data_IF_205911441359
#
_entry.id   IF_205911441359
#
_cell.length_a   1.000
_cell.length_b   1.000
_cell.length_c   1.000
_cell.angle_alpha   90.00
_cell.angle_beta   90.00
_cell.angle_gamma   90.00
#
_symmetry.space_group_name_H-M   'P 1'
#
loop_
_entity.id
_entity.type
_entity.pdbx_description
1 polymer ?
#
# COMPACT_ATOMS: atom_id res chain seq x y z
N UNK A 1 -19.38 12.46 -21.05
CA UNK A 1 -18.09 13.28 -20.30
C UNK A 1 -16.47 12.77 -20.66
N UNK A 2 -15.65 13.33 -19.77
CA UNK A 2 -14.23 13.30 -19.86
C UNK A 2 -13.79 12.08 -20.14
N UNK A 3 -13.20 11.11 -20.25
CA UNK A 3 -12.12 10.10 -19.75
C UNK A 3 -10.86 10.18 -19.12
N UNK A 4 -10.16 11.85 -19.09
CA UNK A 4 -9.38 12.44 -18.17
C UNK A 4 -10.24 12.38 -16.81
N UNK A 5 -11.45 13.12 -16.45
CA UNK A 5 -12.21 12.97 -15.39
C UNK A 5 -12.46 11.71 -14.40
N UNK A 6 -12.96 10.67 -15.76
CA UNK A 6 -13.10 9.25 -15.08
C UNK A 6 -11.99 8.77 -14.90
N UNK A 7 -10.47 9.28 -14.93
CA UNK A 7 -9.77 8.51 -14.96
C UNK A 7 -8.99 9.39 -13.61
N UNK A 8 -9.08 10.43 -13.60
CA UNK A 8 -8.62 11.16 -11.81
C UNK A 8 -9.43 10.43 -10.96
N UNK A 9 -11.04 10.42 -11.19
CA UNK A 9 -11.62 9.90 -9.88
C UNK A 9 -11.33 8.59 -9.83
N UNK A 10 -10.86 7.44 -10.86
CA UNK A 10 -10.69 6.26 -10.21
C UNK A 10 -9.65 6.43 -9.98
N UNK A 11 -8.41 6.89 -9.80
CA UNK A 11 -6.72 7.31 -9.42
C UNK A 11 -7.44 7.54 -7.97
N UNK A 12 -8.08 8.00 -7.76
CA UNK A 12 -8.35 9.22 -5.78
C UNK A 12 -9.14 7.83 -5.69
N UNK A 13 -9.60 7.46 -6.32
CA UNK A 13 -10.77 5.78 -5.75
C UNK A 13 -9.75 4.90 -4.81
N UNK A 14 -8.85 4.70 -6.02
CA UNK A 14 -7.85 3.52 -5.55
C UNK A 14 -6.84 4.07 -4.32
N UNK A 15 -6.67 5.04 -4.41
CA UNK A 15 -5.52 6.05 -3.44
C UNK A 15 -6.40 5.56 -2.24
N UNK A 16 -7.74 5.77 -1.84
CA UNK A 16 -7.88 5.54 -1.02
C UNK A 16 -8.48 4.70 -0.53
N UNK A 17 -8.94 3.57 -1.12
CA UNK A 17 -8.80 2.38 -0.98
C UNK A 17 -7.27 1.64 -0.38
N UNK A 18 -6.65 2.34 -0.84
CA UNK A 18 -5.12 1.59 -0.55
C UNK A 18 -4.76 1.96 0.64
N UNK A 19 -4.77 3.41 0.95
CA UNK A 19 -5.05 3.91 2.26
C UNK A 19 -5.94 3.21 3.38
N UNK A 20 -6.87 3.30 3.13
CA UNK A 20 -7.65 1.86 4.43
C UNK A 20 -6.83 0.86 4.17
N UNK A 21 -6.69 0.03 3.50
CA UNK A 21 -5.76 -1.57 3.29
C UNK A 21 -4.74 -1.42 4.22
N UNK A 22 -3.81 -0.33 3.90
CA UNK A 22 -2.74 0.14 4.61
C UNK A 22 -2.85 0.77 6.28
N UNK A 23 -3.93 1.27 6.62
CA UNK A 23 -4.09 2.04 7.44
C UNK A 23 -3.85 3.28 8.05
N UNK A 24 -3.42 3.99 6.81
CA UNK A 24 -3.32 4.79 6.74
C UNK A 24 -4.31 5.89 7.00
N UNK A 25 -5.49 5.54 5.90
CA UNK A 25 -6.59 6.44 6.50
C UNK A 25 -7.81 5.13 7.26
N UNK A 26 -8.27 6.45 7.96
CA UNK A 26 -9.40 5.40 9.55
C UNK A 26 -10.50 5.55 8.54
N UNK A 27 -11.25 4.19 8.87
CA UNK A 27 -12.68 4.10 8.62
C UNK A 27 -13.47 5.16 8.78
N UNK A 28 -14.22 5.92 8.34
CA UNK A 28 -15.17 7.31 8.24
C UNK A 28 -16.26 7.05 7.52
N UNK A 29 -17.74 7.07 7.62
CA UNK A 29 -19.06 7.58 7.09
C UNK A 29 -18.55 7.99 5.86
N UNK A 30 -18.70 7.39 4.86
CA UNK A 30 -18.98 8.14 3.51
C UNK A 30 -17.86 7.01 2.60
N UNK A 31 -16.74 6.82 2.95
CA UNK A 31 -15.94 5.56 2.45
C UNK A 31 -16.20 4.58 2.44
N UNK A 32 -15.66 3.34 1.31
CA UNK A 32 -15.56 2.16 1.23
C UNK A 32 -15.54 1.30 2.51
N UNK A 33 -15.92 0.00 2.69
CA UNK A 33 -15.74 -0.83 3.92
C UNK A 33 -14.34 -1.56 3.29
N UNK A 34 -13.37 -1.33 3.67
CA UNK A 34 -11.89 -1.89 3.39
C UNK A 34 -11.53 -2.56 4.84
N UNK A 35 -10.76 -3.71 5.05
CA UNK A 35 -10.29 -4.13 6.13
C UNK A 35 -8.82 -3.69 5.81
N UNK A 36 -8.16 -3.03 7.21
CA UNK A 36 -7.04 -2.73 7.77
C UNK A 36 -5.93 -3.78 7.63
N UNK A 37 -5.06 -4.27 6.66
CA UNK A 37 -4.34 -5.43 6.77
C UNK A 37 -3.14 -5.64 7.90
N UNK A 38 -3.18 -3.96 8.39
CA UNK A 38 -1.64 -4.01 8.81
C UNK A 38 -2.45 -3.98 10.77
N UNK A 39 -3.45 -3.83 10.69
CA UNK A 39 -4.60 -4.36 12.37
C UNK A 39 -3.96 -4.95 12.68
N UNK A 40 -3.58 -5.63 14.13
CA UNK A 40 -2.69 -6.23 14.98
C UNK A 40 -3.53 -7.49 14.37
N UNK A 41 -2.72 -8.44 14.64
CA UNK A 41 -2.83 -9.70 14.23
C UNK A 41 -2.83 -10.59 12.45
N UNK A 42 -3.08 -9.28 11.91
CA UNK A 42 -2.75 -9.48 10.33
C UNK A 42 -1.53 -9.51 9.66
N UNK A 43 -1.92 -10.50 8.39
CA UNK A 43 -0.94 -10.69 7.63
C UNK A 43 0.28 -10.01 7.09
N UNK A 44 -0.36 -8.63 7.15
CA UNK A 44 0.39 -7.48 6.48
C UNK A 44 1.53 -6.81 7.72
N UNK A 45 0.52 -7.00 8.91
CA UNK A 45 1.25 -6.32 10.18
C UNK A 45 2.64 -7.51 10.58
N UNK A 46 2.02 -8.72 10.85
CA UNK A 46 3.15 -9.52 11.52
C UNK A 46 4.13 -9.68 10.35
N UNK A 47 4.11 -9.59 9.02
CA UNK A 47 5.25 -9.44 7.96
C UNK A 47 6.07 -8.46 8.40
N UNK A 48 5.70 -7.08 8.60
CA UNK A 48 6.49 -5.89 8.50
C UNK A 48 6.96 -5.74 9.86
N UNK A 49 6.11 -6.63 10.92
CA UNK A 49 6.91 -6.95 12.02
C UNK A 49 8.29 -7.76 12.06
N UNK A 50 8.18 -8.68 10.62
CA UNK A 50 9.69 -9.52 11.02
C UNK A 50 10.46 -8.20 9.84
N UNK A 51 10.35 -7.51 9.18
CA UNK A 51 10.90 -6.63 8.71
C UNK A 51 11.58 -5.61 9.30
N UNK A 52 10.67 -4.98 10.83
CA UNK A 52 11.27 -4.39 11.34
C UNK A 52 12.38 -4.73 12.47
N UNK A 53 12.13 -6.28 12.65
CA UNK A 53 12.96 -6.61 13.66
C UNK A 53 14.32 -7.29 13.12
N UNK A 54 14.03 -7.57 11.95
CA UNK A 54 15.64 -7.67 10.52
C UNK A 54 16.12 -6.33 10.76
N UNK A 55 15.71 -4.94 10.50
CA UNK A 55 16.31 -3.89 10.30
C UNK A 55 16.76 -3.48 11.95
N UNK A 56 15.88 -3.54 12.80
CA UNK A 56 16.56 -3.69 14.13
C UNK A 56 18.25 -4.59 14.98
N UNK A 57 18.50 -5.72 14.05
CA UNK A 57 18.99 -6.38 13.92
C UNK A 57 20.18 -5.95 13.25
N UNK A 58 20.23 -5.40 11.97
CA UNK A 58 21.19 -4.85 10.90
C UNK A 58 21.79 -3.65 11.79
N UNK A 59 21.05 -2.89 12.14
CA UNK A 59 21.41 -1.50 12.55
C UNK A 59 22.20 -1.57 13.55
N UNK A 60 22.08 -2.67 14.36
CA UNK A 60 22.92 -2.99 16.14
C UNK A 60 24.17 -3.87 15.44
N UNK A 61 23.95 -4.20 14.47
CA UNK A 61 25.51 -4.74 13.96
C UNK A 61 26.15 -3.94 13.55
N UNK A 62 25.74 -2.78 12.70
CA UNK A 62 26.47 -1.88 12.22
C UNK A 62 26.73 -0.82 13.21
N UNK A 63 26.52 -0.68 14.29
CA UNK A 63 26.31 0.16 15.45
C UNK A 63 25.80 1.53 15.09
N UNK A 64 24.65 1.72 14.40
CA UNK A 64 23.70 2.56 13.84
C UNK A 64 22.35 2.29 14.25
N UNK A 65 22.10 3.82 15.08
CA UNK A 65 20.18 3.38 15.30
C UNK A 65 19.73 3.32 14.24
N UNK A 66 20.21 4.22 13.19
CA UNK A 66 19.07 4.01 11.64
C UNK A 66 20.20 4.18 10.26
N UNK A 67 19.77 3.26 9.32
CA UNK A 67 20.57 2.88 8.02
C UNK A 67 20.24 3.77 7.34
N UNK A 68 20.59 4.36 6.19
CA UNK A 68 19.96 5.31 5.39
C UNK A 68 19.68 4.56 4.11
N UNK A 69 20.19 3.60 4.04
CA UNK A 69 20.31 2.43 2.89
C UNK A 69 19.00 1.28 2.72
N UNK A 70 18.90 1.20 4.04
CA UNK A 70 17.96 -0.10 4.78
C UNK A 70 16.53 1.07 4.64
N UNK A 71 17.03 2.30 5.14
CA UNK A 71 15.34 3.27 4.97
C UNK A 71 15.00 3.00 3.66
N UNK A 72 16.21 3.06 2.92
CA UNK A 72 15.59 3.73 1.55
C UNK A 72 15.03 2.08 0.92
N UNK A 73 15.94 1.31 1.01
CA UNK A 73 14.67 0.07 0.50
C UNK A 73 13.77 -0.34 1.01
N UNK A 74 13.57 -0.05 2.72
CA UNK A 74 12.41 -0.60 2.39
C UNK A 74 11.39 0.25 1.79
N UNK A 75 11.59 1.86 2.28
CA UNK A 75 10.55 2.71 1.40
C UNK A 75 10.25 2.49 0.19
N UNK A 76 11.66 2.13 -0.94
CA UNK A 76 11.31 1.69 -2.48
C UNK A 76 10.68 0.56 -2.76
N UNK A 77 10.40 -0.30 -1.85
CA UNK A 77 9.74 -1.57 -2.06
C UNK A 77 8.08 -1.02 -1.08
N UNK A 78 7.96 -0.36 -0.15
CA UNK A 78 6.63 0.15 -0.07
C UNK A 78 5.72 0.73 -1.49
N UNK A 79 6.49 1.67 -2.07
CA UNK A 79 6.25 2.38 -3.09
C UNK A 79 6.03 1.53 -4.23
N UNK A 80 6.84 0.20 -4.31
CA UNK A 80 6.55 -0.46 -5.12
C UNK A 80 5.48 -1.45 -5.00
N UNK A 81 5.39 -1.56 -4.07
CA UNK A 81 4.07 -2.41 -3.65
C UNK A 81 2.56 -1.48 -3.78
N UNK A 82 2.75 -0.19 -3.61
CA UNK A 82 1.44 1.11 -3.60
C UNK A 82 1.28 1.12 -5.26
N UNK A 83 2.50 1.32 -6.06
CA UNK A 83 2.37 1.53 -7.39
C UNK A 83 1.66 0.44 -8.54
N UNK A 84 2.07 -0.97 -7.99
CA UNK A 84 1.53 -2.21 -8.16
C UNK A 84 -0.06 -2.53 -7.69
N UNK A 85 -0.52 -2.39 -6.86
CA UNK A 85 -1.71 -1.85 -5.92
C UNK A 85 -2.87 -1.14 -6.86
N UNK A 86 -2.30 -0.09 -7.06
CA UNK A 86 -2.78 1.27 -7.88
C UNK A 86 -3.33 0.69 -9.49
N UNK A 87 -2.34 -0.27 -10.36
CA UNK A 87 -2.28 -1.09 -11.24
C UNK A 87 -3.19 -1.66 -11.52
N UNK A 88 -3.27 -2.96 -10.50
CA UNK A 88 -4.62 -3.73 -10.44
C UNK A 88 -5.61 -3.42 -10.19
N UNK A 89 -6.06 -2.61 -9.23
CA UNK A 89 -7.05 -1.88 -9.66
C UNK A 89 -7.62 -1.17 -11.06
N UNK A 90 -6.43 -0.30 -11.37
CA UNK A 90 -6.80 -0.39 -12.94
C UNK A 90 -7.23 -1.29 -13.99
N UNK A 91 -6.34 -2.32 -13.51
CA UNK A 91 -6.90 -3.27 -14.68
C UNK A 91 -8.22 -4.50 -13.97
N UNK A 92 -8.22 -4.22 -12.57
CA UNK A 92 -9.51 -4.43 -12.44
C UNK A 92 -10.84 -3.90 -12.65
N UNK A 93 -11.04 -2.58 -13.02
CA UNK A 93 -12.04 -2.01 -13.38
C UNK A 93 -11.91 -2.27 -15.20
N UNK A 94 -10.86 -2.30 -16.05
CA UNK A 94 -11.05 -2.91 -17.35
C UNK A 94 -11.33 -3.68 -17.32
N UNK A 95 -10.85 -5.19 -16.77
CA UNK A 95 -11.78 -6.74 -16.27
C UNK A 95 -13.11 -6.59 -16.21
N UNK A 96 -13.27 -5.70 -14.98
CA UNK A 96 -15.23 -5.58 -15.34
C UNK A 96 -15.75 -4.73 -16.46
N UNK A 97 -15.36 -4.13 -17.10
CA UNK A 97 -16.03 -3.86 -18.01
C UNK A 97 -15.89 -3.86 -19.61
N UNK A 98 -15.06 -5.38 -19.22
CA UNK A 98 -14.82 -6.10 -20.68
C UNK A 98 -13.68 -5.52 -21.65
N UNK A 99 -13.08 -4.15 -21.21
CA UNK A 99 -12.10 -3.86 -22.23
C UNK A 99 -10.79 -4.63 -22.05
N UNK A 100 -10.29 -5.88 -20.92
CA UNK A 100 -9.20 -6.49 -20.52
C UNK A 100 -9.89 -7.70 -21.02
N UNK A 101 -9.16 -9.13 -22.00
CA UNK A 101 -9.63 -10.13 -21.82
C UNK A 101 -8.74 -10.93 -21.68
#
# INVERSE_FOLDING_TARGET
MNTTQEGIMQSQMANTIYDLLTGEQLPIAGLPVVENMFADGRTCEELYNVVYEANLRLCERLGMQEDPDVELIINSLLRISRLLGLKMFQYGIKYQSGQLK
#
